data_IF_929842528864
#
_entry.id   IF_929842528864
#
_cell.length_a   1.000
_cell.length_b   1.000
_cell.length_c   1.000
_cell.angle_alpha   90.00
_cell.angle_beta   90.00
_cell.angle_gamma   90.00
#
_symmetry.space_group_name_H-M   'P 1'
#
loop_
_entity.id
_entity.type
_entity.pdbx_description
1 polymer ?
#
# COMPACT_ATOMS: atom_id res chain seq x y z
N UNK A 1 -48.10 -35.20 20.13
CA UNK A 1 -48.81 -35.35 21.54
C UNK A 1 -47.76 -35.13 22.28
N UNK A 2 -47.68 -34.69 23.47
CA UNK A 2 -46.34 -34.57 24.63
C UNK A 2 -45.08 -33.91 24.29
N UNK A 3 -44.08 -32.71 24.55
CA UNK A 3 -44.16 -31.80 25.52
C UNK A 3 -43.52 -32.42 26.59
N UNK A 4 -42.52 -31.71 26.87
CA UNK A 4 -41.61 -31.73 28.51
C UNK A 4 -40.19 -31.57 27.82
N UNK A 5 -39.06 -30.71 28.82
CA UNK A 5 -38.85 -29.59 29.29
C UNK A 5 -37.66 -29.66 29.57
N UNK A 6 -36.81 -27.82 29.75
CA UNK A 6 -35.47 -27.94 29.68
C UNK A 6 -35.21 -28.29 31.48
N UNK A 7 -33.70 -28.27 31.55
CA UNK A 7 -32.99 -28.30 32.99
C UNK A 7 -31.99 -27.88 32.51
N UNK A 8 -31.75 -26.27 32.83
CA UNK A 8 -30.57 -25.56 32.63
C UNK A 8 -29.80 -26.19 34.09
N UNK A 9 -28.17 -26.36 33.89
CA UNK A 9 -27.06 -26.22 34.72
C UNK A 9 -26.15 -25.24 34.81
N UNK A 10 -26.31 -24.39 35.58
CA UNK A 10 -25.17 -23.45 35.99
C UNK A 10 -24.31 -24.04 36.88
N UNK A 11 -23.07 -23.90 36.52
CA UNK A 11 -21.44 -24.36 37.33
C UNK A 11 -21.11 -22.82 37.00
N UNK A 12 -20.44 -21.93 38.06
CA UNK A 12 -19.92 -21.11 38.22
C UNK A 12 -18.25 -21.11 37.97
N UNK A 13 -17.48 -20.23 37.34
CA UNK A 13 -16.71 -19.55 37.90
C UNK A 13 -15.22 -20.21 38.94
N UNK A 14 -13.80 -20.16 38.55
CA UNK A 14 -13.02 -20.16 39.28
C UNK A 14 -11.58 -19.84 38.21
N UNK A 15 -11.14 -18.06 38.61
CA UNK A 15 -10.06 -17.76 37.69
C UNK A 15 -8.54 -18.43 37.69
N UNK A 16 -7.92 -18.57 36.31
CA UNK A 16 -6.96 -19.10 36.10
C UNK A 16 -5.88 -18.21 36.53
N UNK A 17 -4.95 -18.57 37.49
CA UNK A 17 -3.55 -17.77 38.01
C UNK A 17 -2.36 -17.06 37.16
N UNK A 18 -2.41 -15.94 37.21
CA UNK A 18 -1.64 -15.23 36.82
C UNK A 18 -0.15 -15.29 37.06
N UNK A 19 1.18 -15.78 36.60
CA UNK A 19 2.08 -15.82 37.91
C UNK A 19 2.55 -14.48 38.12
N UNK A 20 3.12 -13.59 38.93
CA UNK A 20 3.69 -12.37 39.27
C UNK A 20 5.27 -12.97 39.38
N UNK A 21 5.53 -12.20 38.21
CA UNK A 21 7.38 -12.50 38.01
C UNK A 21 7.58 -10.74 39.32
N UNK A 22 8.52 -11.56 39.81
CA UNK A 22 9.32 -10.80 41.18
C UNK A 22 10.41 -9.99 40.99
N UNK A 23 10.38 -9.11 40.88
CA UNK A 23 12.01 -8.44 41.04
C UNK A 23 12.55 -8.55 41.92
N UNK A 24 13.91 -9.18 41.48
CA UNK A 24 14.93 -9.43 42.26
C UNK A 24 16.04 -8.29 42.14
N UNK A 25 16.50 -7.80 43.15
CA UNK A 25 17.16 -6.57 43.21
C UNK A 25 18.62 -7.84 43.89
N UNK A 26 19.83 -8.01 43.32
CA UNK A 26 21.43 -7.20 43.73
C UNK A 26 22.05 -7.42 42.65
N UNK A 27 23.02 -6.29 42.47
CA UNK A 27 24.78 -6.23 42.13
C UNK A 27 25.09 -7.04 41.26
N UNK A 28 25.96 -5.72 40.33
CA UNK A 28 27.45 -5.90 40.20
C UNK A 28 27.91 -4.61 38.95
N UNK A 29 28.54 -3.72 40.20
CA UNK A 29 29.27 -2.73 39.27
C UNK A 29 29.34 -2.39 37.76
N UNK A 30 29.42 -1.09 37.34
CA UNK A 30 30.33 0.21 37.51
C UNK A 30 31.56 0.62 36.45
N UNK A 31 30.80 1.32 35.48
CA UNK A 31 31.87 2.21 34.81
C UNK A 31 30.83 3.49 35.04
N UNK A 32 31.20 4.64 35.31
CA UNK A 32 30.73 5.89 35.32
C UNK A 32 32.26 6.76 34.97
N UNK A 33 31.91 7.52 33.52
CA UNK A 33 33.00 8.90 33.22
C UNK A 33 32.03 9.84 32.37
N UNK A 34 31.62 10.75 32.88
CA UNK A 34 31.92 12.26 33.46
C UNK A 34 31.23 12.90 32.42
N UNK A 35 29.89 13.68 32.46
CA UNK A 35 30.43 14.87 31.57
C UNK A 35 30.87 16.11 32.79
N UNK A 36 31.01 16.84 31.47
CA UNK A 36 31.55 18.27 32.05
C UNK A 36 31.21 19.10 31.07
N UNK A 37 30.64 20.37 31.94
CA UNK A 37 30.33 21.56 30.91
C UNK A 37 30.84 22.48 30.56
N UNK A 38 31.00 23.00 29.31
CA UNK A 38 31.90 24.66 29.08
C UNK A 38 31.37 25.06 28.26
N UNK A 39 30.48 26.20 28.51
CA UNK A 39 29.93 27.19 27.32
C UNK A 39 31.17 28.32 27.33
N UNK A 40 31.45 28.60 25.93
CA UNK A 40 32.32 29.84 25.56
C UNK A 40 31.73 30.32 24.16
N UNK A 41 31.36 31.72 24.36
CA UNK A 41 30.71 32.29 22.82
C UNK A 41 31.90 32.81 21.85
N UNK A 42 31.55 32.99 20.83
CA UNK A 42 32.41 33.45 19.57
C UNK A 42 31.96 33.42 18.52
N UNK A 43 31.61 34.62 17.94
CA UNK A 43 31.18 35.09 16.87
C UNK A 43 31.32 34.65 15.62
N UNK A 44 30.44 34.75 14.45
CA UNK A 44 30.22 35.49 13.06
C UNK A 44 31.24 35.07 12.64
N UNK A 45 30.71 34.07 11.18
CA UNK A 45 31.65 34.51 9.56
C UNK A 45 30.91 33.46 8.48
N UNK A 46 30.30 33.92 8.01
CA UNK A 46 29.02 33.90 6.73
C UNK A 46 30.56 33.94 5.67
N UNK A 47 30.51 32.41 5.10
CA UNK A 47 31.20 32.88 3.58
C UNK A 47 30.80 32.49 2.82
N UNK A 48 30.29 33.04 1.95
CA UNK A 48 29.71 32.58 0.20
C UNK A 48 30.85 31.82 -0.35
N UNK A 49 31.34 30.95 -0.88
CA UNK A 49 31.96 30.38 -2.00
C UNK A 49 31.04 30.05 -3.16
N UNK A 50 31.06 31.06 -3.42
CA UNK A 50 29.86 31.10 -5.34
C UNK A 50 31.50 29.74 -6.23
N UNK A 51 30.84 29.30 -6.65
CA UNK A 51 31.94 28.76 -7.90
C UNK A 51 30.99 27.99 -9.07
N UNK A 52 31.23 29.38 -9.96
CA UNK A 52 30.66 29.35 -11.31
C UNK A 52 31.18 28.23 -12.21
N UNK A 53 30.24 27.34 -12.91
CA UNK A 53 30.80 26.89 -13.99
C UNK A 53 30.29 26.99 -14.97
N UNK A 54 31.36 27.05 -16.13
CA UNK A 54 30.99 27.80 -17.70
C UNK A 54 31.04 26.72 -18.59
N UNK A 55 29.92 26.78 -19.52
CA UNK A 55 29.74 26.21 -20.64
C UNK A 55 31.02 25.82 -21.75
N UNK A 56 31.49 24.91 -21.63
CA UNK A 56 32.76 24.11 -22.89
C UNK A 56 31.34 23.34 -23.72
N UNK A 57 31.36 23.59 -24.99
CA UNK A 57 30.52 22.72 -26.19
C UNK A 57 31.65 21.92 -26.49
N UNK A 58 31.81 20.51 -26.19
CA UNK A 58 32.67 19.60 -27.36
C UNK A 58 31.31 18.57 -28.47
N UNK A 59 32.15 18.51 -29.83
CA UNK A 59 31.73 17.82 -30.88
C UNK A 59 31.55 16.48 -30.89
N UNK A 60 30.82 16.28 -31.72
CA UNK A 60 30.47 14.49 -31.70
C UNK A 60 30.37 14.48 -33.33
N UNK A 61 31.41 13.35 -33.16
CA UNK A 61 31.69 12.43 -34.56
C UNK A 61 32.17 10.73 -33.86
N UNK A 62 31.05 10.20 -34.26
CA UNK A 62 31.18 8.37 -34.31
C UNK A 62 30.76 7.31 -35.02
N UNK A 63 29.71 7.31 -35.57
CA UNK A 63 29.27 5.87 -36.01
C UNK A 63 28.59 4.75 -34.95
N UNK A 64 27.60 4.55 -35.78
CA UNK A 64 27.04 2.98 -35.26
C UNK A 64 26.84 1.95 -34.66
N UNK A 65 25.62 1.80 -34.52
CA UNK A 65 25.14 0.56 -34.75
C UNK A 65 23.41 0.67 -34.31
N UNK A 66 22.71 -0.01 -35.34
CA UNK A 66 21.47 -0.98 -35.64
C UNK A 66 20.06 0.02 -35.18
N UNK A 67 19.19 0.07 -36.43
CA UNK A 67 18.10 0.41 -36.13
C UNK A 67 17.14 -0.51 -35.08
N UNK A 68 17.19 -0.29 -33.54
CA UNK A 68 16.15 -1.12 -32.78
C UNK A 68 14.33 -0.23 -33.07
N UNK A 69 14.07 -1.05 -33.70
CA UNK A 69 12.40 -0.64 -34.18
C UNK A 69 11.95 0.10 -32.67
N UNK A 70 12.11 0.52 -32.67
CA UNK A 70 11.24 1.29 -31.61
C UNK A 70 9.32 1.22 -32.08
N UNK A 71 8.87 0.24 -31.10
CA UNK A 71 7.96 0.28 -30.86
C UNK A 71 7.89 1.51 -29.98
N UNK A 72 6.98 2.53 -30.78
CA UNK A 72 6.63 3.62 -30.06
C UNK A 72 5.29 3.33 -29.45
N UNK A 73 5.35 3.06 -28.29
CA UNK A 73 3.91 3.46 -27.12
C UNK A 73 4.41 4.51 -26.95
N UNK A 74 3.05 5.35 -28.11
CA UNK A 74 2.71 6.62 -28.13
C UNK A 74 2.06 6.47 -26.48
N UNK A 75 2.70 7.38 -26.16
CA UNK A 75 1.87 7.52 -24.35
C UNK A 75 0.73 7.88 -24.57
N UNK A 76 -0.48 7.13 -24.30
CA UNK A 76 -1.81 7.44 -24.27
C UNK A 76 -2.08 8.66 -23.56
N UNK A 77 -2.24 9.94 -23.77
CA UNK A 77 -3.34 10.98 -23.00
C UNK A 77 -3.36 10.65 -21.93
N UNK A 78 -3.27 10.93 -21.08
CA UNK A 78 -3.91 10.77 -19.56
C UNK A 78 -5.44 10.72 -19.64
N UNK A 79 -5.80 9.93 -19.42
CA UNK A 79 -7.70 10.36 -19.45
C UNK A 79 -8.33 11.43 -18.56
N UNK A 80 -9.24 11.91 -19.03
CA UNK A 80 -10.04 12.83 -18.25
C UNK A 80 -10.93 12.34 -17.20
N UNK A 81 -11.25 13.38 -16.03
CA UNK A 81 -12.13 12.50 -15.10
C UNK A 81 -13.56 12.10 -15.39
N UNK A 82 -13.88 13.06 -16.43
CA UNK A 82 -15.26 13.04 -17.14
C UNK A 82 -15.41 10.96 -17.60
N UNK A 83 -14.16 10.79 -18.28
CA UNK A 83 -13.96 9.36 -19.38
C UNK A 83 -13.52 8.07 -17.61
N UNK A 84 -12.97 8.60 -16.89
CA UNK A 84 -12.82 7.62 -15.72
C UNK A 84 -14.54 7.20 -14.90
N UNK A 85 -15.01 8.74 -14.78
CA UNK A 85 -16.32 8.46 -14.09
C UNK A 85 -17.63 7.07 -15.15
N UNK A 86 -17.53 7.70 -16.54
CA UNK A 86 -18.11 7.00 -17.69
C UNK A 86 -17.81 5.36 -17.28
N UNK A 87 -16.53 5.03 -17.09
CA UNK A 87 -16.08 3.66 -16.79
C UNK A 87 -16.39 3.02 -15.59
N UNK A 88 -16.22 4.13 -14.88
CA UNK A 88 -16.60 3.75 -13.19
C UNK A 88 -18.37 3.40 -13.43
N UNK A 89 -19.06 3.72 -13.83
CA UNK A 89 -20.38 3.78 -14.08
C UNK A 89 -20.83 2.37 -14.73
N UNK A 90 -19.88 1.87 -16.01
CA UNK A 90 -20.16 0.64 -16.13
C UNK A 90 -19.93 -0.27 -15.84
N UNK A 91 -18.72 -0.19 -14.61
CA UNK A 91 -18.65 -1.24 -13.72
C UNK A 91 -19.73 -1.25 -12.63
N UNK A 92 -20.34 -0.49 -12.02
CA UNK A 92 -21.26 -0.39 -11.58
C UNK A 92 -22.73 -0.83 -11.84
N UNK A 93 -22.62 -0.64 -12.94
CA UNK A 93 -24.14 -0.88 -13.79
C UNK A 93 -23.85 -2.57 -13.97
N UNK A 94 -22.83 -3.31 -14.44
CA UNK A 94 -22.66 -4.52 -14.51
C UNK A 94 -22.25 -4.96 -13.63
N UNK A 95 -22.09 -4.79 -12.24
CA UNK A 95 -21.99 -4.74 -10.82
C UNK A 95 -22.45 -4.61 -9.68
N UNK A 96 -23.86 -4.81 -9.51
CA UNK A 96 -24.94 -4.09 -8.45
C UNK A 96 -23.56 -4.55 -7.24
N UNK A 97 -23.19 -3.55 -7.09
CA UNK A 97 -21.83 -3.63 -5.99
C UNK A 97 -22.31 -3.74 -4.62
N UNK A 98 -23.87 -4.24 -4.06
CA UNK A 98 -24.24 -4.23 -3.03
C UNK A 98 -24.91 -2.75 -2.70
N UNK A 99 -26.14 -2.64 -1.86
CA UNK A 99 -25.98 -1.08 -1.87
C UNK A 99 -25.00 -1.00 -0.44
N UNK A 100 -24.73 0.71 -0.52
CA UNK A 100 -23.98 0.78 0.60
C UNK A 100 -24.35 1.08 2.12
N UNK A 101 -25.49 -0.12 2.20
CA UNK A 101 -26.16 -0.02 3.85
C UNK A 101 -25.62 -1.33 4.22
N UNK A 102 -25.11 -1.46 4.79
CA UNK A 102 -23.92 -1.78 6.11
C UNK A 102 -23.35 -0.52 7.04
N UNK A 103 -23.60 -0.61 8.16
CA UNK A 103 -23.48 0.77 8.51
C UNK A 103 -21.81 0.46 9.09
N UNK A 104 -21.54 1.92 8.70
CA UNK A 104 -19.99 1.93 8.91
C UNK A 104 -19.54 1.56 10.35
N UNK A 105 -20.14 0.66 10.61
CA UNK A 105 -19.57 -0.07 12.15
C UNK A 105 -19.45 -1.68 11.18
N UNK A 106 -20.13 -2.24 10.71
CA UNK A 106 -19.65 -3.40 9.39
C UNK A 106 -18.52 -3.00 8.89
N UNK A 107 -17.82 -1.70 8.73
CA UNK A 107 -16.41 -1.67 8.19
C UNK A 107 -15.65 -2.72 9.12
N UNK A 108 -15.57 -3.15 10.17
CA UNK A 108 -15.17 -3.89 11.12
C UNK A 108 -14.85 -4.95 10.60
N UNK A 109 -15.16 -5.79 9.37
CA UNK A 109 -15.22 -6.95 8.96
C UNK A 109 -13.98 -6.55 7.62
N UNK A 110 -13.12 -5.63 7.23
CA UNK A 110 -12.27 -5.95 5.92
C UNK A 110 -10.74 -6.34 6.14
N UNK A 111 -10.46 -6.64 7.32
CA UNK A 111 -9.40 -6.85 7.62
C UNK A 111 -8.80 -8.40 7.02
N UNK A 112 -7.80 -8.16 6.06
CA UNK A 112 -7.36 -9.16 5.41
C UNK A 112 -5.98 -10.51 6.70
N UNK A 113 -6.77 -11.31 6.59
CA UNK A 113 -6.25 -12.06 7.69
C UNK A 113 -4.43 -12.47 7.51
N UNK A 114 -3.27 -11.96 7.99
CA UNK A 114 -2.46 -12.09 8.28
C UNK A 114 -1.82 -13.33 8.00
N UNK A 115 -1.15 -13.64 7.46
CA UNK A 115 -0.29 -15.20 7.69
C UNK A 115 0.92 -14.95 8.11
N UNK A 116 1.08 -13.66 9.22
CA UNK A 116 2.37 -13.65 9.26
C UNK A 116 2.48 -13.10 11.00
N UNK A 117 3.40 -14.08 11.84
CA UNK A 117 3.05 -14.11 13.53
C UNK A 117 4.83 -13.30 13.63
N UNK A 118 5.13 -11.75 14.24
CA UNK A 118 6.45 -11.82 14.53
C UNK A 118 7.00 -12.74 15.23
N UNK A 119 8.08 -12.28 15.87
CA UNK A 119 9.47 -13.22 16.45
C UNK A 119 8.79 -13.21 17.84
N UNK A 120 7.86 -12.31 18.57
CA UNK A 120 7.24 -11.90 19.69
C UNK A 120 5.93 -12.62 19.68
N UNK A 121 5.91 -13.47 19.07
CA UNK A 121 4.56 -13.62 18.85
C UNK A 121 2.92 -13.02 18.33
N UNK A 122 3.28 -11.68 17.80
CA UNK A 122 2.32 -10.87 17.83
C UNK A 122 2.03 -10.79 16.23
N UNK A 123 0.60 -10.81 15.93
CA UNK A 123 -0.19 -10.56 14.29
C UNK A 123 0.07 -9.75 13.72
N UNK A 124 0.23 -8.58 12.66
CA UNK A 124 0.55 -7.81 12.47
C UNK A 124 -0.23 -7.77 10.97
N UNK A 125 -1.79 -6.86 11.07
CA UNK A 125 -2.63 -6.68 9.86
C UNK A 125 -1.74 -6.52 9.16
N UNK A 126 -1.83 -6.95 7.67
CA UNK A 126 -1.10 -6.97 6.76
C UNK A 126 -1.62 -5.85 5.53
N UNK A 127 -2.96 -5.93 5.28
CA UNK A 127 -4.03 -5.46 4.32
C UNK A 127 -5.19 -5.11 4.62
N UNK A 128 -6.14 -4.98 4.39
CA UNK A 128 -7.63 -4.85 4.24
C UNK A 128 -8.03 -4.46 3.07
N UNK A 129 -9.29 -5.06 2.98
CA UNK A 129 -10.28 -5.14 1.20
C UNK A 129 -10.92 -3.08 2.17
N UNK A 130 -10.65 -2.24 0.87
CA UNK A 130 -11.69 -1.29 1.02
C UNK A 130 -13.08 -1.40 0.31
N UNK A 131 -13.07 -1.96 -0.37
CA UNK A 131 -14.22 -2.85 -1.10
C UNK A 131 -14.16 -4.60 -1.49
N UNK A 132 -15.07 -4.92 -1.05
CA UNK A 132 -15.43 -6.62 -0.43
C UNK A 132 -14.91 -7.37 -2.35
N UNK A 133 -13.85 -7.93 -2.30
CA UNK A 133 -13.60 -8.86 -3.37
C UNK A 133 -13.43 -7.91 -4.32
N UNK A 134 -12.65 -6.72 -4.37
CA UNK A 134 -13.14 -5.37 -5.11
C UNK A 134 -11.83 -5.19 -5.40
N UNK A 135 -11.32 -4.37 -4.19
CA UNK A 135 -10.32 -3.49 -4.05
C UNK A 135 -9.72 -4.06 -2.44
N UNK A 136 -8.35 -4.53 -2.48
CA UNK A 136 -7.51 -4.29 -1.71
C UNK A 136 -6.26 -3.31 -1.35
N UNK A 137 -5.73 -2.92 -0.18
CA UNK A 137 -5.26 -2.10 -0.12
C UNK A 137 -4.23 -2.41 1.18
N UNK A 138 -2.87 -2.67 0.93
CA UNK A 138 -2.14 -3.13 1.69
C UNK A 138 -0.49 -2.52 1.72
N UNK A 139 0.30 -3.18 2.43
CA UNK A 139 2.14 -3.01 2.27
C UNK A 139 2.81 -3.75 1.29
N UNK A 140 3.92 -3.75 1.73
CA UNK A 140 4.98 -4.26 0.62
C UNK A 140 4.40 -6.20 0.56
N UNK A 141 3.71 -6.60 -0.61
CA UNK A 141 3.64 -8.14 -0.56
C UNK A 141 4.35 -8.86 -0.04
N UNK A 142 5.93 -8.75 0.34
CA UNK A 142 6.35 -10.13 -0.01
C UNK A 142 7.66 -9.35 1.48
N UNK A 143 9.02 -9.97 1.25
CA UNK A 143 9.69 -9.30 1.96
C UNK A 143 10.41 -8.26 2.00
N UNK A 144 10.25 -7.19 2.92
CA UNK A 144 10.68 -5.63 3.10
C UNK A 144 12.25 -5.47 4.22
N UNK A 145 13.08 -4.71 3.92
CA UNK A 145 14.05 -4.43 4.64
C UNK A 145 14.14 -3.79 5.95
N UNK A 146 12.47 -4.01 6.55
CA UNK A 146 12.46 -4.11 8.15
C UNK A 146 13.16 -5.30 8.69
N UNK A 147 13.83 -5.57 10.28
CA UNK A 147 13.63 -6.53 10.81
C UNK A 147 13.18 -7.32 11.24
N UNK A 148 11.96 -6.95 11.82
CA UNK A 148 10.87 -7.56 12.05
C UNK A 148 9.76 -8.36 11.16
N UNK A 149 10.40 -8.68 9.91
CA UNK A 149 9.54 -9.00 9.16
C UNK A 149 9.32 -10.49 8.40
N UNK A 150 8.39 -10.61 7.77
CA UNK A 150 8.09 -11.59 6.91
C UNK A 150 9.25 -12.75 6.15
N UNK A 151 9.92 -13.68 6.71
CA UNK A 151 10.03 -14.68 5.68
C UNK A 151 10.00 -14.99 4.47
N UNK A 152 10.93 -15.55 3.98
CA UNK A 152 10.85 -15.64 2.26
C UNK A 152 9.51 -16.66 2.24
N UNK A 153 9.47 -17.96 3.38
CA UNK A 153 8.54 -18.21 2.85
C UNK A 153 6.75 -18.02 4.06
N UNK A 154 6.94 -16.99 4.60
CA UNK A 154 5.56 -16.37 5.44
C UNK A 154 5.32 -15.27 3.87
N UNK A 155 6.06 -14.72 3.16
CA UNK A 155 5.75 -14.22 2.22
C UNK A 155 5.22 -14.84 0.93
N UNK A 156 5.85 -15.95 1.10
CA UNK A 156 5.23 -16.66 -0.29
C UNK A 156 3.65 -16.95 -0.08
N UNK A 157 3.73 -17.79 1.45
CA UNK A 157 2.21 -18.32 1.35
C UNK A 157 1.22 -16.85 1.81
N UNK A 158 2.12 -15.73 1.93
CA UNK A 158 0.94 -14.29 2.03
C UNK A 158 0.51 -14.09 0.24
N UNK A 159 1.52 -14.18 -1.00
CA UNK A 159 1.20 -14.12 -1.79
C UNK A 159 0.13 -15.00 -2.06
N UNK A 160 0.32 -16.50 -2.28
CA UNK A 160 -0.54 -17.74 -2.08
C UNK A 160 -2.23 -17.14 -2.02
N UNK A 161 -1.89 -16.77 -0.47
CA UNK A 161 -3.49 -16.37 0.14
C UNK A 161 -4.25 -15.10 -0.95
N UNK A 162 -3.39 -14.36 -1.14
CA UNK A 162 -4.12 -13.52 -2.32
C UNK A 162 -4.66 -13.95 -3.48
N UNK A 163 -3.72 -14.57 -3.75
CA UNK A 163 -4.27 -15.54 -5.44
C UNK A 163 -5.40 -16.25 -5.08
N UNK A 164 -5.33 -16.83 -3.85
CA UNK A 164 -6.45 -17.84 -3.50
C UNK A 164 -7.92 -16.83 -3.59
N UNK A 165 -8.04 -15.61 -2.67
CA UNK A 165 -9.10 -14.71 -2.60
C UNK A 165 -9.30 -13.96 -4.36
N UNK A 166 -8.24 -14.42 -5.42
CA UNK A 166 -8.78 -13.75 -6.68
C UNK A 166 -8.00 -12.32 -6.78
N UNK A 167 -7.09 -12.29 -6.51
CA UNK A 167 -5.97 -10.97 -6.84
C UNK A 167 -5.68 -11.00 -8.23
N UNK A 168 -6.47 -10.78 -8.91
CA UNK A 168 -5.90 -10.16 -10.63
C UNK A 168 -5.12 -9.26 -10.87
N UNK A 169 -4.79 -8.26 -9.84
CA UNK A 169 -3.94 -7.42 -10.47
C UNK A 169 -2.86 -6.57 -8.93
N UNK A 170 -1.78 -6.18 -9.20
CA UNK A 170 -0.55 -5.77 -8.16
C UNK A 170 -0.47 -4.82 -8.78
N UNK A 171 -0.67 -3.31 -8.26
CA UNK A 171 -0.83 -1.99 -8.33
C UNK A 171 0.70 -1.81 -7.32
N UNK A 172 1.79 -1.83 -7.75
CA UNK A 172 2.87 -0.86 -6.58
C UNK A 172 3.34 0.73 -7.10
N UNK A 173 2.74 1.41 -5.61
CA UNK A 173 3.10 2.91 -6.07
C UNK A 173 4.53 3.46 -5.70
N UNK A 174 5.53 2.43 -5.81
CA UNK A 174 6.93 2.40 -4.81
C UNK A 174 7.73 3.27 -5.90
N UNK A 175 8.07 4.63 -5.32
CA UNK A 175 9.04 4.90 -6.39
C UNK A 175 10.76 4.23 -6.23
N UNK A 176 10.86 3.93 -5.00
CA UNK A 176 12.11 3.28 -4.46
C UNK A 176 12.28 2.17 -4.74
N UNK A 177 11.57 1.31 -5.28
CA UNK A 177 11.70 0.01 -5.91
C UNK A 177 11.47 -0.22 -7.47
N UNK A 178 12.01 -1.26 -8.47
CA UNK A 178 11.53 -1.28 -10.03
C UNK A 178 10.45 -1.95 -10.35
N UNK A 179 9.77 -1.42 -11.26
CA UNK A 179 8.54 -2.65 -11.59
C UNK A 179 8.79 -3.90 -11.03
N UNK A 180 7.29 -4.21 -10.14
CA UNK A 180 7.21 -5.65 -10.12
C UNK A 180 7.06 -6.50 -11.13
N UNK A 181 6.76 -6.16 -12.35
CA UNK A 181 6.76 -7.24 -13.62
C UNK A 181 7.71 -8.18 -13.70
N UNK A 182 7.05 -9.61 -13.68
CA UNK A 182 8.10 -10.58 -13.74
C UNK A 182 9.63 -10.61 -14.93
N UNK A 183 9.11 -9.93 -15.82
CA UNK A 183 9.63 -9.79 -16.74
C UNK A 183 10.78 -8.10 -16.29
N UNK A 184 11.52 -7.85 -15.18
CA UNK A 184 11.96 -6.82 -15.18
C UNK A 184 12.77 -7.15 -14.02
N UNK A 185 13.08 -8.90 -14.06
CA UNK A 185 14.62 -8.80 -13.07
C UNK A 185 15.82 -8.34 -13.45
N UNK A 186 16.03 -8.03 -14.35
CA UNK A 186 17.36 -7.30 -14.74
C UNK A 186 17.19 -6.10 -14.25
N UNK A 187 16.52 -4.96 -13.62
CA UNK A 187 16.32 -3.98 -13.03
C UNK A 187 16.01 -4.61 -11.43
N UNK A 188 15.24 -5.25 -11.43
CA UNK A 188 15.33 -5.78 -9.76
C UNK A 188 15.95 -7.35 -9.31
N UNK A 189 16.96 -7.75 -9.30
CA UNK A 189 17.38 -8.51 -8.63
C UNK A 189 16.83 -9.77 -7.52
N UNK A 190 17.39 -10.53 -7.48
CA UNK A 190 16.44 -11.60 -7.18
C UNK A 190 16.87 -11.28 -5.79
N UNK A 191 18.53 -11.10 -5.12
CA UNK A 191 18.56 -10.42 -4.06
C UNK A 191 17.83 -9.16 -2.98
N UNK A 192 17.18 -8.57 -4.04
CA UNK A 192 16.81 -7.30 -3.74
C UNK A 192 17.31 -6.29 -4.45
N UNK A 193 16.49 -5.25 -3.64
CA UNK A 193 16.77 -3.72 -3.79
C UNK A 193 17.28 -2.92 -2.15
N UNK A 194 18.34 -2.38 -1.89
CA UNK A 194 18.15 -1.30 -0.57
C UNK A 194 18.18 -0.42 -0.81
N UNK A 195 17.47 0.32 0.26
CA UNK A 195 17.49 1.85 0.15
C UNK A 195 18.63 2.41 0.80
N UNK A 196 19.11 2.73 -0.65
CA UNK A 196 21.02 3.44 -0.12
C UNK A 196 20.69 4.62 0.94
N UNK A 197 19.77 5.15 0.89
CA UNK A 197 19.60 6.14 2.32
C UNK A 197 19.26 5.69 3.70
N UNK A 198 18.64 4.76 3.84
CA UNK A 198 18.63 3.94 5.17
C UNK A 198 19.91 2.89 5.39
N UNK A 199 20.48 2.93 6.91
CA UNK A 199 21.00 1.81 7.22
C UNK A 199 19.71 0.75 7.56
N UNK A 200 19.18 -0.50 6.29
CA UNK A 200 18.12 -0.94 6.70
C UNK A 200 18.99 -2.45 6.68
N UNK A 201 18.13 -3.45 7.55
CA UNK A 201 18.93 -4.56 8.20
C UNK A 201 18.69 -5.34 6.83
N UNK A 202 18.05 -5.34 5.61
CA UNK A 202 17.41 -6.00 4.59
C UNK A 202 17.03 -5.10 3.42
N UNK A 203 16.81 -6.04 2.15
CA UNK A 203 16.28 -5.51 0.91
C UNK A 203 14.98 -5.87 0.92
N UNK A 204 14.20 -5.24 -0.43
CA UNK A 204 13.11 -5.48 -1.08
C UNK A 204 13.21 -6.57 -2.28
N UNK A 205 12.77 -7.94 -1.46
CA UNK A 205 12.65 -8.91 -2.75
C UNK A 205 11.75 -8.43 -3.72
N UNK A 206 12.17 -8.94 -4.79
CA UNK A 206 10.75 -9.16 -5.96
C UNK A 206 9.84 -10.18 -5.41
N UNK A 207 8.62 -9.75 -5.47
CA UNK A 207 7.59 -10.22 -5.53
C UNK A 207 6.63 -10.64 -6.54
N UNK A 208 6.91 -10.46 -7.80
CA UNK A 208 6.54 -10.53 -9.28
C UNK A 208 6.66 -11.78 -9.42
N UNK A 209 7.96 -12.43 -10.07
CA UNK A 209 8.15 -13.90 -10.01
C UNK A 209 7.71 -14.45 -8.94
N UNK A 210 7.38 -14.55 -8.14
CA UNK A 210 7.13 -15.62 -6.48
C UNK A 210 5.29 -15.36 -7.11
N UNK A 211 4.85 -14.42 -7.56
CA UNK A 211 3.49 -14.22 -7.54
C UNK A 211 3.02 -15.35 -8.97
N UNK A 212 4.22 -15.11 -9.97
CA UNK A 212 3.89 -15.87 -11.43
C UNK A 212 4.39 -17.62 -11.04
N UNK A 213 5.22 -17.56 -10.16
CA UNK A 213 5.38 -18.92 -9.92
C UNK A 213 3.78 -19.69 -9.03
N UNK A 214 3.75 -18.76 -8.39
CA UNK A 214 2.55 -19.32 -7.46
C UNK A 214 1.14 -19.43 -8.23
N UNK A 215 1.06 -18.51 -8.79
CA UNK A 215 -0.08 -18.93 -10.04
C UNK A 215 0.29 -19.76 -11.26
N UNK A 216 1.18 -20.16 -11.08
CA UNK A 216 1.19 -21.36 -12.14
C UNK A 216 1.08 -22.40 -10.98
N UNK A 217 1.93 -22.43 -10.59
CA UNK A 217 1.37 -23.58 -9.26
C UNK A 217 -0.25 -24.18 -8.89
N UNK A 218 -1.16 -23.02 -8.99
CA UNK A 218 -2.42 -23.39 -8.56
C UNK A 218 -2.97 -23.30 -9.82
N UNK A 219 -2.53 -23.10 -11.32
CA UNK A 219 -3.27 -23.32 -12.38
C UNK A 219 -4.33 -22.03 -12.64
N UNK A 220 -3.72 -20.62 -12.14
CA UNK A 220 -4.07 -19.56 -12.35
C UNK A 220 -3.45 -18.84 -13.78
N UNK A 221 -4.56 -18.12 -14.26
CA UNK A 221 -3.85 -16.52 -14.91
C UNK A 221 -2.64 -16.22 -14.33
N UNK A 222 -1.91 -15.75 -14.85
CA UNK A 222 -0.46 -14.91 -14.08
C UNK A 222 -1.75 -13.07 -13.76
N UNK A 223 -1.66 -12.85 -12.39
CA UNK A 223 -1.52 -11.31 -12.33
C UNK A 223 -1.22 -10.23 -13.02
N UNK A 224 -1.81 -9.21 -13.33
CA UNK A 224 -1.04 -7.96 -14.05
C UNK A 224 -0.49 -6.94 -13.01
N UNK A 225 0.92 -6.85 -13.81
CA UNK A 225 1.52 -5.63 -12.63
C UNK A 225 1.84 -4.56 -13.54
N UNK A 226 1.25 -3.32 -11.83
CA UNK A 226 1.18 -2.21 -12.85
C UNK A 226 1.84 -1.12 -11.52
N UNK A 227 2.67 -0.66 -12.12
CA UNK A 227 3.62 0.42 -11.01
C UNK A 227 3.56 2.35 -11.73
N UNK A 228 2.80 2.47 -10.81
CA UNK A 228 3.31 3.85 -10.04
C UNK A 228 3.94 4.47 -9.46
N UNK A 229 5.37 4.94 -9.99
CA UNK A 229 6.40 5.13 -9.16
C UNK A 229 6.05 6.64 -8.28
N UNK A 230 5.68 6.68 -6.86
CA UNK A 230 5.03 7.83 -6.63
C UNK A 230 6.54 7.92 -5.18
N UNK A 231 7.38 8.84 -4.99
CA UNK A 231 8.40 9.36 -3.93
C UNK A 231 7.10 9.12 -2.71
N UNK A 232 8.00 8.79 -1.74
CA UNK A 232 7.52 8.29 -0.47
C UNK A 232 7.02 9.60 0.38
N UNK A 233 5.94 9.47 1.00
CA UNK A 233 5.30 10.69 1.80
C UNK A 233 4.71 11.64 0.75
N UNK A 234 4.98 11.55 -0.91
CA UNK A 234 3.93 12.18 -1.44
C UNK A 234 2.90 11.85 -2.25
N UNK A 235 2.10 12.70 -3.15
CA UNK A 235 0.98 12.42 -3.99
C UNK A 235 1.71 12.21 -5.34
N UNK A 236 0.70 11.04 -6.11
CA UNK A 236 1.12 10.54 -8.10
C UNK A 236 0.85 11.94 -8.29
N UNK A 237 1.43 12.66 -9.49
CA UNK A 237 1.08 13.55 -10.38
C UNK A 237 0.08 13.35 -11.06
N UNK A 238 -1.05 14.28 -11.11
CA UNK A 238 -2.43 14.26 -11.85
C UNK A 238 -2.44 12.99 -12.90
N UNK A 239 -1.46 13.93 -14.17
CA UNK A 239 -1.33 12.51 -15.26
C UNK A 239 -0.86 10.92 -15.16
N UNK A 240 -0.34 10.68 -13.66
CA UNK A 240 0.29 9.58 -13.48
C UNK A 240 -1.46 8.88 -12.69
N UNK A 241 -1.51 9.32 -12.13
CA UNK A 241 -2.51 9.14 -10.99
C UNK A 241 -4.13 8.58 -12.26
N UNK A 242 -4.27 9.50 -12.97
CA UNK A 242 -5.58 9.45 -14.01
C UNK A 242 -5.42 8.37 -14.76
N UNK A 243 -4.02 8.20 -15.62
CA UNK A 243 -3.88 6.56 -16.29
C UNK A 243 -3.76 5.94 -15.53
N UNK A 244 -3.51 5.51 -14.27
CA UNK A 244 -3.76 4.46 -13.13
C UNK A 244 -5.10 4.10 -12.82
N UNK A 245 -5.57 5.10 -12.95
CA UNK A 245 -7.19 4.77 -11.83
C UNK A 245 -7.93 4.52 -13.23
N UNK A 246 -7.96 5.23 -14.93
CA UNK A 246 -8.15 3.62 -15.43
C UNK A 246 -7.90 2.36 -16.14
N UNK A 247 -6.53 2.52 -15.77
CA UNK A 247 -5.94 1.03 -15.79
C UNK A 247 -6.95 0.01 -14.98
N UNK A 248 -6.58 0.65 -13.63
CA UNK A 248 -7.75 -0.27 -12.37
C UNK A 248 -8.80 -0.13 -12.87
N UNK A 249 -9.81 0.40 -13.50
CA UNK A 249 -11.11 0.51 -13.59
C UNK A 249 -11.36 -0.64 -15.07
N UNK A 250 -10.37 -0.73 -15.99
CA UNK A 250 -10.56 -1.53 -17.09
C UNK A 250 -10.21 -3.20 -16.43
N UNK A 251 -9.34 -3.12 -15.59
CA UNK A 251 -8.80 -4.84 -14.99
C UNK A 251 -10.27 -5.01 -14.15
N UNK A 252 -10.80 -4.07 -13.79
CA UNK A 252 -11.82 -4.14 -12.56
C UNK A 252 -13.43 -4.66 -13.56
N UNK A 253 -13.29 -3.47 -14.74
CA UNK A 253 -14.48 -4.14 -16.08
C UNK A 253 -14.51 -5.95 -16.41
N UNK A 254 -13.14 -6.14 -16.59
CA UNK A 254 -13.26 -7.01 -17.03
C UNK A 254 -13.51 -8.42 -16.22
N UNK A 255 -14.15 -7.83 -14.83
CA UNK A 255 -13.90 -8.99 -13.80
C UNK A 255 -13.30 -9.09 -12.76
N UNK A 256 -12.12 -8.25 -13.14
CA UNK A 256 -10.39 -8.20 -11.78
C UNK A 256 -10.66 -7.84 -10.48
N UNK A 257 -9.68 -8.54 -9.90
CA UNK A 257 -9.44 -7.51 -8.31
C UNK A 257 -8.27 -6.94 -8.00
N UNK A 258 -8.06 -5.88 -7.43
CA UNK A 258 -7.31 -5.04 -7.36
C UNK A 258 -6.24 -5.19 -6.08
N UNK A 259 -4.98 -5.55 -5.89
CA UNK A 259 -4.15 -5.09 -4.94
C UNK A 259 -3.26 -3.95 -5.00
N UNK A 260 -3.62 -3.08 -4.89
CA UNK A 260 -2.97 -1.42 -3.97
C UNK A 260 -1.73 -1.80 -3.21
N UNK A 261 -0.55 -1.33 -3.18
CA UNK A 261 0.41 -1.20 -2.33
C UNK A 261 1.34 0.01 -2.41
N UNK A 262 2.05 0.15 -1.41
CA UNK A 262 3.08 1.12 -0.94
C UNK A 262 3.79 0.17 0.29
N UNK A 263 5.01 0.73 0.49
CA UNK A 263 6.01 0.19 1.70
C UNK A 263 4.58 -0.31 3.11
N UNK A 264 4.17 0.86 3.37
CA UNK A 264 3.68 0.63 4.41
C UNK A 264 2.06 0.69 4.39
N UNK A 265 1.21 0.75 3.36
CA UNK A 265 -0.13 0.39 2.92
C UNK A 265 -0.94 1.75 3.71
N UNK A 266 -0.41 2.94 3.91
CA UNK A 266 -1.25 3.63 4.51
C UNK A 266 -1.07 5.28 3.88
N UNK A 267 -0.21 5.17 2.78
CA UNK A 267 0.18 6.78 2.30
C UNK A 267 -0.23 6.60 1.13
N UNK A 268 0.73 6.64 0.03
CA UNK A 268 0.89 6.09 -1.13
C UNK A 268 -0.48 5.61 -1.85
N UNK A 269 -0.19 4.09 -1.42
CA UNK A 269 -1.49 3.55 -1.86
C UNK A 269 -2.56 3.58 -1.35
N UNK A 270 -2.93 4.46 -0.25
CA UNK A 270 -4.24 4.95 0.44
C UNK A 270 -4.89 6.09 -0.57
N UNK A 271 -4.08 6.76 -1.14
CA UNK A 271 -4.16 8.12 -1.54
C UNK A 271 -5.32 7.49 -3.45
N UNK A 272 -4.46 6.77 -3.85
CA UNK A 272 -5.01 5.87 -5.31
C UNK A 272 -5.94 5.27 -5.11
N UNK A 273 -6.19 4.71 -3.98
CA UNK A 273 -7.40 3.53 -3.24
C UNK A 273 -8.31 4.04 -3.13
N UNK A 274 -8.03 5.17 -2.65
CA UNK A 274 -9.36 6.42 -1.99
C UNK A 274 -10.20 7.29 -3.40
N UNK A 275 -9.26 7.45 -4.08
CA UNK A 275 -9.85 8.30 -5.29
C UNK A 275 -10.46 7.11 -6.19
N UNK A 276 -10.21 6.13 -6.35
CA UNK A 276 -10.89 4.53 -6.66
C UNK A 276 -12.18 4.54 -6.21
N UNK A 277 -12.31 4.13 -4.95
CA UNK A 277 -13.27 4.11 -4.49
C UNK A 277 -14.55 5.45 -4.57
N UNK A 278 -13.89 6.60 -5.03
CA UNK A 278 -14.84 7.66 -4.84
C UNK A 278 -15.25 7.98 -6.22
N UNK A 279 -14.61 6.93 -7.32
CA UNK A 279 -14.88 6.73 -8.57
C UNK A 279 -16.35 5.49 -8.30
N UNK A 280 -15.63 4.60 -7.84
CA UNK A 280 -16.82 3.30 -7.52
C UNK A 280 -17.90 3.37 -6.66
N UNK A 281 -18.27 4.40 -5.94
CA UNK A 281 -18.64 4.62 -4.66
C UNK A 281 -19.65 5.82 -4.89
N UNK A 282 -20.54 6.50 -5.75
CA UNK A 282 -20.46 8.02 -6.39
C UNK A 282 -21.14 8.46 -5.23
N UNK A 283 -22.09 7.72 -4.25
CA UNK A 283 -22.87 8.86 -2.95
C UNK A 283 -21.86 8.93 -2.01
N UNK A 284 -20.20 8.75 -2.13
CA UNK A 284 -19.49 9.11 -0.62
C UNK A 284 -18.98 10.60 -1.39
N UNK A 285 -18.80 11.48 -0.46
CA UNK A 285 -18.56 12.68 -0.58
C UNK A 285 -17.39 12.23 0.24
N UNK A 286 -16.37 13.91 -0.33
CA UNK A 286 -14.56 13.67 0.43
C UNK A 286 -14.63 13.05 1.66
N UNK A 287 -15.03 13.71 2.92
CA UNK A 287 -15.00 13.14 4.20
C UNK A 287 -15.38 11.74 4.17
N UNK A 288 -16.15 11.08 3.65
CA UNK A 288 -16.70 9.51 3.83
C UNK A 288 -15.54 8.68 3.18
N UNK A 289 -15.43 8.94 1.91
CA UNK A 289 -13.62 8.76 1.31
C UNK A 289 -12.73 8.63 2.15
N UNK A 290 -12.58 9.47 3.10
CA UNK A 290 -11.36 9.81 3.75
C UNK A 290 -11.81 8.45 4.64
N UNK A 291 -12.80 8.96 5.73
CA UNK A 291 -13.21 7.77 6.83
C UNK A 291 -13.44 6.49 6.46
N UNK A 292 -13.91 6.18 5.58
CA UNK A 292 -13.39 4.46 4.93
C UNK A 292 -12.25 4.10 4.57
N UNK A 293 -11.16 4.79 4.15
CA UNK A 293 -9.70 4.70 3.76
C UNK A 293 -9.15 4.59 5.92
N UNK A 294 -9.62 5.60 6.45
CA UNK A 294 -9.09 5.27 7.88
C UNK A 294 -9.47 4.25 8.04
N UNK A 295 -10.62 3.74 8.39
CA UNK A 295 -11.64 2.75 8.77
C UNK A 295 -10.74 1.09 8.56
N UNK A 296 -10.61 1.28 6.92
CA UNK A 296 -9.91 0.13 6.07
C UNK A 296 -8.74 -0.16 6.93
N UNK A 297 -7.83 0.78 7.15
CA UNK A 297 -6.26 0.98 7.65
C UNK A 297 -6.54 0.64 9.38
N UNK A 298 -7.41 0.90 9.95
CA UNK A 298 -7.50 0.96 11.41
C UNK A 298 -8.32 -0.78 12.15
N UNK A 299 -8.66 -1.22 10.91
CA UNK A 299 -9.14 -2.77 10.77
C UNK A 299 -8.02 -3.46 11.21
N UNK A 300 -6.64 -3.05 10.16
CA UNK A 300 -5.94 -3.98 10.40
C UNK A 300 -5.13 -4.25 11.79
N UNK A 301 -4.45 -5.53 12.54
CA UNK A 301 -4.26 -5.62 13.91
C UNK A 301 -2.72 -4.49 13.41
N UNK A 302 -2.51 -3.72 14.56
CA UNK A 302 -1.34 -2.86 14.76
C UNK A 302 -1.91 -1.57 13.74
N UNK A 303 -2.61 -1.32 13.49
CA UNK A 303 -3.12 -0.10 11.96
C UNK A 303 -3.37 1.37 13.29
N UNK A 304 -4.50 0.82 13.93
CA UNK A 304 -5.02 2.14 14.54
C UNK A 304 -4.24 3.64 15.26
N UNK A 305 -2.71 3.37 15.41
CA UNK A 305 -2.07 4.48 15.75
C UNK A 305 -1.60 5.78 14.72
N UNK A 306 -1.79 5.22 12.87
CA UNK A 306 -1.43 6.37 12.10
C UNK A 306 -2.39 6.98 11.31
N UNK A 307 -2.58 7.80 10.66
CA UNK A 307 -3.57 8.40 9.75
C UNK A 307 -3.58 8.00 8.49
N UNK A 308 -4.44 7.71 7.77
CA UNK A 308 -4.58 6.92 6.75
C UNK A 308 -5.60 7.58 5.69
N UNK A 309 -5.36 8.66 4.85
CA UNK A 309 -3.91 9.09 4.06
C UNK A 309 -2.90 9.76 5.03
N UNK A 310 -1.60 9.21 5.23
CA UNK A 310 -0.98 9.65 6.17
C UNK A 310 -0.29 11.15 6.04
N UNK A 311 -0.09 12.00 5.41
CA UNK A 311 0.37 13.22 4.91
C UNK A 311 -1.32 13.78 4.56
N UNK A 312 -0.85 15.35 5.71
CA UNK A 312 -1.98 16.64 4.61
C UNK A 312 -2.09 16.46 3.15
N UNK A 313 -0.96 17.12 2.71
CA UNK A 313 -1.00 16.86 1.04
C UNK A 313 -1.79 15.63 0.22
N UNK A 314 -1.86 14.42 1.05
CA UNK A 314 -1.99 13.32 0.68
C UNK A 314 -3.85 12.70 1.03
N UNK A 315 -4.03 13.57 2.07
CA UNK A 315 -5.48 14.00 2.51
C UNK A 315 -6.32 14.70 1.63
N UNK A 316 -5.79 15.83 0.99
CA UNK A 316 -5.99 17.07 0.37
C UNK A 316 -6.37 16.20 -1.28
N UNK A 317 -5.44 15.68 -1.53
CA UNK A 317 -5.87 15.32 -3.07
C UNK A 317 -6.72 14.19 -3.18
N UNK A 318 -7.28 13.61 -2.06
CA UNK A 318 -8.14 12.67 -1.91
C UNK A 318 -9.34 13.13 -1.89
N UNK A 319 -9.19 14.14 -1.29
CA UNK A 319 -10.94 15.38 -1.29
C UNK A 319 -11.17 16.07 -2.30
N UNK A 320 -9.88 16.94 -2.43
CA UNK A 320 -10.28 17.63 -4.07
C UNK A 320 -10.28 16.85 -5.12
N UNK A 321 -10.07 15.41 -5.29
CA UNK A 321 -10.40 14.75 -6.62
C UNK A 321 -11.74 14.22 -5.71
N UNK A 322 -12.41 13.45 -5.21
CA UNK A 322 -13.89 13.97 -4.32
C UNK A 322 -14.68 14.77 -4.83
N UNK A 323 -14.02 16.17 -4.26
CA UNK A 323 -14.87 17.08 -4.65
C UNK A 323 -14.91 17.21 -6.26
N UNK A 324 -14.03 16.94 -6.91
CA UNK A 324 -14.59 17.43 -8.14
C UNK A 324 -14.76 16.67 -9.15
N UNK A 325 -15.11 15.06 -8.71
CA UNK A 325 -15.90 14.17 -8.76
C UNK A 325 -17.56 14.82 -9.02
N UNK A 326 -17.75 14.86 -7.48
CA UNK A 326 -19.03 15.54 -6.84
C UNK A 326 -19.66 16.58 -7.74
N UNK A 327 -18.46 17.48 -7.93
CA UNK A 327 -19.04 18.85 -9.06
C UNK A 327 -19.69 18.04 -10.45
N UNK A 328 -18.91 17.70 -11.03
CA UNK A 328 -19.02 17.12 -12.66
C UNK A 328 -20.45 16.34 -12.28
N UNK A 329 -20.42 15.40 -11.53
CA UNK A 329 -22.28 14.96 -11.38
C UNK A 329 -22.95 16.19 -11.39
N UNK A 330 -23.17 16.82 -10.20
CA UNK A 330 -23.71 18.32 -10.37
C UNK A 330 -24.29 18.63 -11.24
N UNK A 331 -23.31 18.61 -12.48
CA UNK A 331 -23.55 19.66 -14.19
C UNK A 331 -23.99 18.75 -14.81
N UNK A 332 -24.71 17.28 -14.30
CA UNK A 332 -25.55 16.65 -15.27
C UNK A 332 -27.22 16.54 -14.89
N UNK A 333 -27.13 17.02 -13.82
CA UNK A 333 -28.52 17.05 -13.16
C UNK A 333 -29.45 18.68 -12.95
#
# INVERSE_FOLDING_TARGET
>A
MRSLRSTLIMTALCPRHVPRVVHDQQRHRSARLVQRSGCFAGAVGVTLITRSFTFGSLCVQGRGFRRIRRLGQRAAAAPRLEELEVLANEIRISRDMGPAQENLEDLAYYAFPSCYTRGDGSQRGFCNWLLRDVLMVGRYPYCDPLGDFPSKEEGRRHLKKMLDVGITAFVCMQAEIPSPAPENLKAWPWEGVSLQEFDMPRRFLPYGPVVKEEAASMGLEIPRFLHCPVPDMHVPKEEQLMRLLRDCLIELQNGGRLYIHCWGGLGRAAVTSACLLALLRPELGPNEVLLCTQAGYDSRIGGADYASPQTMAQRSKVHDFTRALAYLRGKES
#
